data_IF_106053113118
#
_entry.id   IF_106053113118
#
_cell.length_a   1.000
_cell.length_b   1.000
_cell.length_c   1.000
_cell.angle_alpha   90.00
_cell.angle_beta   90.00
_cell.angle_gamma   90.00
#
_symmetry.space_group_name_H-M   'P 1'
#
loop_
_entity.id
_entity.type
_entity.pdbx_description
1 polymer ?
#
# COMPACT_ATOMS: atom_id res chain seq x y z
N UNK A 1 -25.44 19.11 -17.61
CA UNK A 1 -25.32 17.61 -17.92
C UNK A 1 -23.99 16.97 -17.23
N UNK A 2 -23.89 17.43 -16.11
CA UNK A 2 -22.31 17.34 -14.94
C UNK A 2 -22.73 15.10 -15.01
N UNK A 3 -21.35 14.48 -15.98
CA UNK A 3 -20.94 13.76 -16.21
C UNK A 3 -20.13 13.38 -14.38
N UNK A 4 -20.96 12.68 -13.79
CA UNK A 4 -20.22 12.09 -12.85
C UNK A 4 -19.43 11.21 -13.14
N UNK A 5 -18.53 10.67 -13.46
CA UNK A 5 -17.38 9.98 -13.51
C UNK A 5 -17.25 9.03 -12.46
N UNK A 6 -17.46 7.77 -12.65
CA UNK A 6 -17.26 6.66 -11.50
C UNK A 6 -16.00 6.98 -11.02
N UNK A 7 -15.74 6.62 -9.96
CA UNK A 7 -14.43 6.70 -9.17
C UNK A 7 -14.08 5.18 -9.54
N UNK A 8 -13.35 5.34 -10.75
CA UNK A 8 -12.18 3.95 -10.64
C UNK A 8 -11.02 3.59 -9.34
N UNK A 9 -10.98 3.28 -8.85
CA UNK A 9 -10.06 2.33 -7.64
C UNK A 9 -8.59 2.57 -8.40
N UNK A 10 -7.71 3.08 -8.06
CA UNK A 10 -6.35 2.74 -8.70
C UNK A 10 -5.81 2.18 -7.71
N UNK A 11 -4.43 0.97 -8.16
CA UNK A 11 -4.06 0.58 -7.16
C UNK A 11 -2.69 0.95 -6.61
N UNK A 12 -2.19 1.79 -7.48
CA UNK A 12 -1.22 3.35 -6.33
C UNK A 12 -2.04 4.34 -6.95
N UNK A 13 -1.34 5.38 -6.28
CA UNK A 13 -1.70 7.20 -6.34
C UNK A 13 -0.44 7.77 -6.36
N UNK A 14 0.61 8.16 -7.13
CA UNK A 14 1.78 8.81 -7.02
C UNK A 14 1.40 10.14 -7.53
N UNK A 15 2.11 11.18 -6.69
CA UNK A 15 2.24 12.70 -6.63
C UNK A 15 3.68 13.51 -7.31
N UNK A 16 3.75 13.80 -8.92
CA UNK A 16 4.61 13.82 -9.37
C UNK A 16 5.00 15.57 -9.22
N UNK A 17 6.25 16.13 -8.86
CA UNK A 17 6.63 17.51 -8.38
C UNK A 17 7.05 17.96 -9.77
N UNK A 18 6.90 19.12 -10.63
CA UNK A 18 7.81 19.45 -11.50
C UNK A 18 8.78 20.55 -11.07
N UNK A 19 9.70 20.94 -11.52
CA UNK A 19 10.36 22.31 -10.60
C UNK A 19 11.69 22.53 -11.86
N UNK A 20 11.37 23.75 -12.24
CA UNK A 20 12.63 24.48 -13.09
C UNK A 20 12.16 26.24 -13.47
N UNK A 21 13.27 27.01 -13.95
CA UNK A 21 13.17 28.18 -14.12
C UNK A 21 11.62 28.30 -14.79
N UNK A 22 11.36 29.74 -15.39
CA UNK A 22 10.10 30.34 -16.09
C UNK A 22 10.75 29.81 -17.52
N UNK A 23 9.76 29.77 -18.57
CA UNK A 23 9.62 28.99 -19.86
C UNK A 23 10.70 28.06 -20.43
N UNK A 24 11.09 27.13 -19.44
CA UNK A 24 11.39 25.72 -19.65
C UNK A 24 10.86 24.60 -20.30
N UNK A 25 9.52 24.84 -20.07
CA UNK A 25 8.19 24.16 -20.88
C UNK A 25 8.14 23.40 -20.25
N UNK A 26 7.37 23.18 -18.88
CA UNK A 26 6.77 22.71 -18.22
C UNK A 26 5.69 22.19 -17.98
N UNK A 27 4.94 22.78 -18.74
CA UNK A 27 3.57 22.76 -18.96
C UNK A 27 3.07 22.15 -20.41
N UNK A 28 3.87 22.09 -21.14
CA UNK A 28 4.18 22.00 -22.36
C UNK A 28 4.45 20.25 -22.12
N UNK A 29 5.31 19.77 -21.71
CA UNK A 29 5.96 18.23 -20.82
C UNK A 29 4.96 17.80 -20.79
N UNK A 30 3.63 18.11 -19.44
CA UNK A 30 2.42 17.81 -18.87
C UNK A 30 1.27 17.95 -20.52
N UNK A 31 1.35 18.65 -20.78
CA UNK A 31 0.38 18.47 -22.25
C UNK A 31 0.53 17.29 -22.77
N UNK A 32 1.62 17.27 -22.79
CA UNK A 32 2.52 16.67 -24.34
C UNK A 32 2.14 15.18 -23.85
N UNK A 33 2.16 14.58 -22.27
CA UNK A 33 2.77 13.29 -21.95
C UNK A 33 1.12 13.05 -21.61
N UNK A 34 0.31 13.84 -20.93
CA UNK A 34 -1.40 13.74 -20.67
C UNK A 34 -1.71 14.04 -22.05
N UNK A 35 -2.37 14.68 -23.15
CA UNK A 35 -2.85 15.03 -24.16
C UNK A 35 -2.70 14.78 -25.38
N UNK A 36 -1.37 14.39 -25.66
CA UNK A 36 -0.23 14.73 -26.87
C UNK A 36 -0.63 15.63 -27.41
N UNK A 37 -0.60 16.81 -26.88
CA UNK A 37 -0.29 18.37 -27.42
C UNK A 37 0.56 19.15 -26.72
N UNK A 38 1.11 20.03 -28.04
CA UNK A 38 2.05 21.04 -27.93
C UNK A 38 1.51 22.27 -28.13
N UNK A 39 1.56 23.54 -27.79
CA UNK A 39 1.17 24.73 -28.25
C UNK A 39 2.78 25.91 -28.08
N UNK A 40 2.32 27.00 -28.99
CA UNK A 40 3.62 27.55 -28.85
C UNK A 40 3.06 28.79 -27.85
N UNK A 41 1.89 28.75 -27.98
CA UNK A 41 1.68 30.25 -26.94
C UNK A 41 1.40 30.20 -25.65
N UNK A 42 1.65 31.08 -24.76
CA UNK A 42 1.15 31.25 -23.37
C UNK A 42 -0.17 31.94 -23.46
N UNK A 43 -0.91 31.89 -22.28
CA UNK A 43 -0.84 31.42 -20.96
C UNK A 43 -1.47 29.72 -20.99
N UNK A 44 -0.85 28.60 -20.87
CA UNK A 44 -1.53 27.54 -20.91
C UNK A 44 -2.01 27.73 -19.39
N UNK A 45 -3.62 28.18 -19.46
CA UNK A 45 -4.65 27.66 -18.10
C UNK A 45 -4.80 26.21 -17.58
N UNK A 46 -3.69 26.14 -16.87
CA UNK A 46 -3.84 25.16 -15.92
C UNK A 46 -5.50 24.91 -14.97
N UNK A 47 -6.33 24.04 -15.82
CA UNK A 47 -6.98 23.51 -15.73
C UNK A 47 -7.23 22.18 -15.00
N UNK A 48 -8.56 21.54 -13.92
CA UNK A 48 -8.44 20.82 -13.12
C UNK A 48 -8.19 19.27 -14.43
N UNK A 49 -8.57 19.31 -15.56
CA UNK A 49 -8.43 18.50 -16.60
C UNK A 49 -7.10 18.26 -16.93
N UNK A 50 -5.67 18.31 -16.42
CA UNK A 50 -4.50 18.81 -16.42
C UNK A 50 -3.77 18.20 -15.35
N UNK A 51 -4.31 17.72 -14.56
CA UNK A 51 -3.51 17.35 -12.95
C UNK A 51 -3.23 16.11 -13.17
N UNK A 52 -3.94 15.10 -14.11
CA UNK A 52 -3.91 13.72 -13.96
C UNK A 52 -3.69 12.94 -15.07
N UNK A 53 -2.69 11.81 -15.11
CA UNK A 53 -3.14 10.57 -15.91
C UNK A 53 -2.73 9.33 -15.28
N UNK A 54 -3.66 8.17 -15.53
CA UNK A 54 -3.74 6.92 -15.79
C UNK A 54 -2.67 6.20 -16.33
N UNK A 55 -2.05 5.05 -15.53
CA UNK A 55 -0.98 4.15 -16.61
C UNK A 55 -1.25 2.57 -16.02
N UNK A 56 -0.80 1.72 -16.75
CA UNK A 56 -0.67 0.47 -15.91
C UNK A 56 0.58 0.33 -16.77
N UNK A 57 1.66 -0.85 -15.26
CA UNK A 57 2.35 -1.13 -15.32
C UNK A 57 2.32 -2.71 -14.69
N UNK A 58 2.47 -3.59 -15.36
CA UNK A 58 2.84 -4.91 -14.71
C UNK A 58 1.01 -5.60 -14.45
N UNK A 59 0.51 -4.71 -14.45
CA UNK A 59 -1.06 -4.82 -14.53
C UNK A 59 -1.52 -4.24 -13.09
N UNK A 60 -0.89 -3.50 -12.39
CA UNK A 60 -1.43 -2.07 -11.62
C UNK A 60 -1.89 -0.93 -12.10
N UNK A 61 -3.03 -0.67 -11.70
CA UNK A 61 -3.32 0.91 -12.50
C UNK A 61 -2.82 2.06 -11.44
N UNK A 62 -2.16 2.87 -12.00
CA UNK A 62 -1.71 3.87 -11.36
C UNK A 62 -1.80 5.43 -11.70
N UNK A 63 -2.65 6.00 -11.05
CA UNK A 63 -2.75 7.18 -11.07
C UNK A 63 -1.96 8.36 -10.85
N UNK A 64 -1.58 8.92 -11.52
CA UNK A 64 -0.22 9.89 -11.66
C UNK A 64 -0.81 11.17 -11.33
N UNK A 65 -0.95 11.87 -10.61
CA UNK A 65 -1.11 13.47 -10.21
C UNK A 65 0.51 14.16 -10.43
N UNK A 66 0.12 15.35 -10.98
CA UNK A 66 0.76 16.61 -11.14
C UNK A 66 0.67 17.39 -10.42
N UNK A 67 1.48 17.54 -9.42
CA UNK A 67 1.72 19.00 -8.36
C UNK A 67 1.84 20.37 -9.31
N UNK A 68 1.20 20.86 -9.20
CA UNK A 68 1.03 21.86 -10.08
C UNK A 68 2.59 22.57 -9.89
N UNK A 69 3.83 23.16 -10.86
CA UNK A 69 5.27 23.59 -10.93
C UNK A 69 4.85 25.21 -10.80
N UNK A 70 5.42 25.50 -9.70
CA UNK A 70 4.99 26.93 -9.48
C UNK A 70 6.36 27.94 -10.51
N UNK A 71 5.63 29.31 -10.41
CA UNK A 71 6.08 30.23 -10.98
C UNK A 71 6.99 31.14 -10.48
N UNK A 72 8.08 32.33 -11.48
CA UNK A 72 8.84 32.48 -10.42
C UNK A 72 8.89 33.54 -9.69
N UNK A 73 8.37 33.44 -8.41
CA UNK A 73 8.40 34.74 -6.78
C UNK A 73 9.20 33.20 -6.07
N UNK A 74 9.95 34.00 -5.65
CA UNK A 74 11.02 33.61 -4.33
C UNK A 74 10.24 33.29 -3.27
N UNK A 75 9.41 34.16 -2.80
CA UNK A 75 8.56 33.77 -1.39
C UNK A 75 7.66 32.55 -1.35
N UNK A 76 6.96 33.33 -2.33
CA UNK A 76 5.97 31.44 -2.66
C UNK A 76 6.59 30.50 -2.84
N UNK A 77 7.48 30.17 -3.65
CA UNK A 77 8.62 28.95 -3.94
C UNK A 77 8.64 28.37 -2.38
N UNK A 78 9.30 29.02 -1.45
CA UNK A 78 9.47 28.52 -0.18
C UNK A 78 8.51 27.91 0.75
N UNK A 79 7.33 29.01 0.57
CA UNK A 79 5.80 28.37 0.81
C UNK A 79 5.17 27.20 0.52
N UNK A 80 5.02 27.26 -0.55
CA UNK A 80 4.62 25.75 -0.91
C UNK A 80 5.48 24.91 -1.20
N UNK A 81 6.66 24.95 -1.29
CA UNK A 81 7.50 23.74 -1.62
C UNK A 81 7.40 22.69 -0.20
N UNK A 82 7.41 23.77 1.11
CA UNK A 82 6.94 22.80 2.41
C UNK A 82 5.90 21.98 2.14
N UNK A 83 4.63 22.83 1.83
CA UNK A 83 3.11 22.24 1.82
C UNK A 83 3.40 21.22 0.65
N UNK A 84 3.59 21.56 -0.24
CA UNK A 84 3.68 20.12 -1.13
C UNK A 84 4.74 19.19 -1.27
N UNK A 85 5.73 19.52 -0.62
CA UNK A 85 6.75 17.71 -0.61
C UNK A 85 6.22 17.18 0.96
N UNK A 86 5.24 17.46 1.32
CA UNK A 86 4.68 16.83 2.18
C UNK A 86 4.10 15.22 1.63
N UNK A 87 3.37 15.24 0.40
CA UNK A 87 2.35 14.10 -0.19
C UNK A 87 3.11 14.14 -1.86
N UNK A 88 4.60 14.47 -1.89
CA UNK A 88 5.22 14.64 -3.96
C UNK A 88 5.88 13.07 -3.40
N UNK A 89 5.76 11.90 -4.59
CA UNK A 89 6.33 10.30 -4.49
C UNK A 89 7.58 10.83 -5.74
N UNK A 90 7.63 11.95 -6.21
CA UNK A 90 8.96 11.95 -6.88
C UNK A 90 9.11 13.53 -7.72
N UNK A 91 10.09 13.58 -8.08
CA UNK A 91 9.88 15.15 -8.33
C UNK A 91 10.70 15.04 -9.68
N UNK A 92 10.62 15.66 -10.77
CA UNK A 92 11.51 15.89 -11.73
C UNK A 92 11.90 18.01 -12.14
N UNK A 93 12.88 17.72 -11.96
CA UNK A 93 14.06 18.57 -12.51
C UNK A 93 14.04 18.85 -14.00
N UNK A 94 13.74 19.94 -14.01
CA UNK A 94 13.43 20.67 -15.58
C UNK A 94 14.01 21.67 -16.34
N UNK A 95 14.95 21.64 -17.46
CA UNK A 95 16.07 22.58 -17.57
C UNK A 95 15.87 22.65 -19.23
N UNK A 96 16.09 23.77 -19.60
CA UNK A 96 15.81 24.17 -21.36
C UNK A 96 17.57 24.53 -21.76
N UNK A 97 17.61 23.12 -22.69
CA UNK A 97 18.91 22.82 -23.63
C UNK A 97 19.77 23.98 -24.26
N UNK A 98 18.87 24.82 -24.26
CA UNK A 98 19.25 26.65 -25.11
C UNK A 98 19.60 27.41 -23.94
N UNK A 99 19.36 27.71 -22.79
CA UNK A 99 19.54 28.30 -21.80
C UNK A 99 20.31 27.82 -20.42
N UNK A 100 21.24 28.67 -20.49
CA UNK A 100 22.48 28.44 -19.85
C UNK A 100 22.15 29.03 -17.98
N UNK A 101 21.48 30.02 -18.04
CA UNK A 101 20.79 30.22 -16.94
C UNK A 101 19.56 29.29 -15.98
N UNK A 102 19.10 28.82 -16.94
CA UNK A 102 17.97 27.28 -16.66
C UNK A 102 18.63 26.23 -15.98
N UNK A 103 19.78 25.96 -16.76
CA UNK A 103 20.36 24.94 -16.52
C UNK A 103 21.39 25.13 -14.95
N UNK A 104 21.55 26.40 -14.90
CA UNK A 104 22.48 26.38 -13.64
C UNK A 104 21.67 26.62 -12.16
N UNK A 105 20.28 27.01 -12.62
CA UNK A 105 19.51 27.12 -11.33
C UNK A 105 19.43 25.58 -10.77
N UNK A 106 19.53 24.13 -11.25
CA UNK A 106 18.91 23.13 -10.88
C UNK A 106 19.98 22.84 -9.73
N UNK A 107 21.04 22.97 -9.41
CA UNK A 107 21.68 22.65 -8.74
C UNK A 107 20.80 23.32 -7.67
N UNK A 108 20.98 24.75 -7.31
CA UNK A 108 20.30 24.89 -6.16
C UNK A 108 18.70 25.12 -6.20
N UNK A 109 17.62 24.34 -7.00
CA UNK A 109 16.82 23.77 -6.46
C UNK A 109 16.58 22.50 -5.52
N UNK A 110 18.17 21.59 -6.56
CA UNK A 110 18.32 20.27 -6.08
C UNK A 110 18.35 20.48 -4.67
N UNK A 111 19.32 21.72 -3.87
CA UNK A 111 20.01 21.88 -2.39
C UNK A 111 18.75 22.13 -1.75
N UNK A 112 17.85 23.18 -2.25
CA UNK A 112 16.89 23.68 -1.95
C UNK A 112 15.76 22.79 -0.95
N UNK A 113 15.19 21.80 -2.14
CA UNK A 113 14.60 20.30 -1.80
C UNK A 113 15.19 19.50 -0.84
N UNK A 114 16.03 19.59 -0.85
CA UNK A 114 17.20 18.32 0.41
C UNK A 114 16.63 18.90 1.30
N UNK A 115 17.17 20.05 1.61
CA UNK A 115 17.16 21.04 2.67
C UNK A 115 15.87 21.16 3.42
N UNK A 116 15.10 21.02 2.23
CA UNK A 116 13.43 21.24 3.18
C UNK A 116 12.97 19.46 3.69
N UNK A 117 13.25 19.16 3.03
CA UNK A 117 13.38 17.29 3.58
C UNK A 117 14.26 16.87 4.61
N UNK A 118 14.92 17.71 4.87
CA UNK A 118 16.05 17.29 6.31
C UNK A 118 15.34 17.78 7.74
N UNK A 119 14.53 19.22 7.17
CA UNK A 119 14.24 19.92 8.07
C UNK A 119 12.49 19.35 8.52
N UNK A 120 11.84 18.59 7.31
CA UNK A 120 10.67 18.11 7.41
C UNK A 120 10.74 16.69 8.20
N UNK A 121 11.68 16.16 8.72
CA UNK A 121 12.04 14.87 9.08
C UNK A 121 11.56 13.52 7.98
N UNK A 122 11.40 14.07 7.18
CA UNK A 122 10.88 12.51 6.13
C UNK A 122 11.47 11.72 6.33
N UNK A 123 11.42 10.39 6.69
CA UNK A 123 11.94 9.15 6.51
C UNK A 123 12.05 8.55 5.12
N UNK A 124 11.12 9.13 4.86
CA UNK A 124 10.86 8.61 2.95
C UNK A 124 11.98 9.43 1.96
N UNK A 125 12.72 8.87 0.64
CA UNK A 125 13.34 8.85 0.07
C UNK A 125 12.50 9.35 -1.14
N UNK A 126 12.54 10.82 -1.54
CA UNK A 126 11.69 11.06 -2.61
C UNK A 126 12.89 11.07 -4.22
N UNK A 127 12.58 10.02 -4.91
CA UNK A 127 13.71 10.48 -6.14
C UNK A 127 13.29 11.09 -7.26
N UNK A 128 14.08 11.54 -7.56
CA UNK A 128 14.77 12.63 -8.74
C UNK A 128 14.99 11.97 -9.68
N UNK A 129 14.29 12.79 -10.98
CA UNK A 129 15.23 12.78 -11.75
C UNK A 129 15.58 14.26 -13.08
N UNK A 130 16.52 14.11 -13.88
CA UNK A 130 17.19 15.51 -14.40
C UNK A 130 16.19 15.37 -16.02
N UNK A 131 15.85 16.01 -16.31
CA UNK A 131 14.65 16.17 -17.62
C UNK A 131 15.79 17.22 -18.34
N UNK A 132 16.24 17.61 -19.83
CA UNK A 132 17.01 18.46 -20.55
C UNK A 132 15.50 18.85 -21.51
N UNK A 133 14.71 19.71 -21.75
CA UNK A 133 13.94 19.58 -22.53
C UNK A 133 14.43 20.55 -23.80
N UNK A 134 13.92 20.58 -24.80
CA UNK A 134 13.78 21.54 -26.09
C UNK A 134 14.84 20.73 -27.02
N UNK A 135 15.26 19.89 -26.59
CA UNK A 135 16.36 18.84 -27.34
C UNK A 135 16.33 18.78 -28.78
N UNK A 136 14.77 18.88 -29.71
CA UNK A 136 14.87 19.84 -30.72
C UNK A 136 15.44 20.52 -31.41
N UNK A 137 15.71 21.43 -30.61
CA UNK A 137 16.56 22.61 -30.86
C UNK A 137 18.00 22.78 -31.01
N UNK A 138 18.33 21.44 -31.70
CA UNK A 138 20.03 21.67 -31.90
C UNK A 138 20.81 22.63 -32.10
N UNK A 139 20.78 23.53 -33.13
CA UNK A 139 21.28 24.10 -33.78
C UNK A 139 21.20 25.55 -32.54
N UNK A 140 20.32 25.74 -32.19
CA UNK A 140 20.00 26.45 -30.64
C UNK A 140 20.84 25.59 -29.13
N UNK A 141 21.50 24.94 -29.16
CA UNK A 141 22.07 23.98 -27.95
C UNK A 141 22.76 24.94 -27.35
N UNK A 142 22.55 25.62 -25.91
CA UNK A 142 24.33 25.85 -25.37
C UNK A 142 24.46 24.85 -24.52
N UNK A 143 23.84 24.08 -23.95
CA UNK A 143 23.96 22.71 -22.72
C UNK A 143 24.13 21.53 -23.52
N UNK A 144 25.04 21.13 -23.90
CA UNK A 144 25.59 19.26 -24.19
C UNK A 144 24.90 18.06 -23.09
N UNK A 145 24.91 17.40 -23.65
CA UNK A 145 24.07 16.05 -23.57
C UNK A 145 25.24 15.34 -22.49
N UNK A 146 26.38 15.63 -22.59
CA UNK A 146 27.37 15.26 -21.71
C UNK A 146 27.19 16.03 -20.44
N UNK A 147 27.44 16.94 -20.52
CA UNK A 147 27.18 18.23 -19.47
C UNK A 147 25.62 17.86 -18.96
N UNK A 148 24.65 17.96 -19.06
CA UNK A 148 23.53 17.52 -18.60
C UNK A 148 23.82 15.88 -17.79
N UNK A 149 24.60 14.95 -18.50
CA UNK A 149 24.58 13.82 -18.03
C UNK A 149 25.55 13.81 -16.56
N UNK A 150 27.25 14.16 -16.91
CA UNK A 150 27.88 14.44 -15.94
C UNK A 150 27.07 15.15 -15.02
N UNK A 151 26.05 16.42 -15.24
CA UNK A 151 25.25 16.93 -13.66
C UNK A 151 24.87 15.98 -12.68
N UNK A 152 23.88 14.84 -13.71
CA UNK A 152 22.93 13.91 -13.03
C UNK A 152 24.07 12.77 -12.12
N UNK A 153 25.16 12.72 -12.74
CA UNK A 153 26.03 11.72 -12.14
C UNK A 153 26.31 11.83 -11.28
N UNK A 154 27.02 13.53 -10.86
CA UNK A 154 27.31 14.06 -9.69
C UNK A 154 25.97 13.96 -8.41
N UNK A 155 24.76 13.89 -8.95
CA UNK A 155 23.68 14.04 -8.33
C UNK A 155 22.95 12.59 -7.64
N UNK A 156 23.59 11.64 -9.09
CA UNK A 156 23.24 10.36 -8.73
C UNK A 156 21.39 9.98 -8.83
N UNK A 157 21.25 11.15 -10.23
CA UNK A 157 19.85 10.29 -10.47
C UNK A 157 20.00 10.46 -11.97
N UNK A 158 18.46 10.10 -11.90
CA UNK A 158 18.69 9.41 -13.42
C UNK A 158 18.62 11.08 -14.56
N UNK A 159 18.55 10.58 -16.16
CA UNK A 159 19.05 12.26 -16.86
C UNK A 159 17.98 11.41 -18.52
N UNK A 160 17.51 12.52 -18.77
CA UNK A 160 16.88 12.47 -20.24
C UNK A 160 16.55 13.05 -20.87
N UNK A 161 17.36 13.50 -21.88
CA UNK A 161 16.75 14.58 -23.39
C UNK A 161 15.42 14.41 -23.66
N UNK A 162 14.47 15.52 -23.65
CA UNK A 162 13.36 14.86 -24.29
C UNK A 162 12.66 16.27 -24.60
N UNK A 163 12.02 16.51 -25.92
CA UNK A 163 11.47 17.54 -26.55
C UNK A 163 9.54 17.37 -26.03
N UNK A 164 9.24 18.20 -25.65
CA UNK A 164 7.96 18.51 -25.63
C UNK A 164 6.98 18.87 -27.10
N UNK A 165 8.04 19.35 -27.97
CA UNK A 165 7.41 19.33 -29.45
C UNK A 165 7.01 18.50 -30.11
N UNK A 166 7.88 17.49 -29.85
CA UNK A 166 8.12 15.93 -30.71
C UNK A 166 7.19 14.94 -29.70
N UNK A 167 7.60 15.45 -28.06
CA UNK A 167 7.38 13.88 -27.32
C UNK A 167 8.45 13.03 -27.05
N UNK A 168 9.49 13.31 -27.89
CA UNK A 168 10.55 12.56 -27.80
C UNK A 168 10.73 12.22 -26.44
N UNK A 169 11.02 10.88 -26.03
CA UNK A 169 11.52 10.75 -24.57
C UNK A 169 11.05 11.31 -23.09
N UNK A 170 9.98 11.41 -23.54
CA UNK A 170 8.98 12.00 -22.45
C UNK A 170 8.05 10.90 -21.77
N UNK A 171 7.61 9.75 -22.45
CA UNK A 171 7.14 8.65 -21.88
C UNK A 171 7.94 7.92 -20.86
N UNK A 172 9.26 7.65 -21.27
CA UNK A 172 10.27 6.98 -20.69
C UNK A 172 10.76 7.67 -19.49
N UNK A 173 10.75 8.97 -19.25
CA UNK A 173 11.29 9.72 -18.31
C UNK A 173 10.22 9.68 -17.11
N UNK A 174 8.78 10.03 -17.65
CA UNK A 174 8.00 9.53 -16.35
C UNK A 174 8.02 8.22 -16.05
N UNK A 175 7.89 7.09 -17.00
CA UNK A 175 8.05 5.92 -16.64
C UNK A 175 9.06 5.56 -15.96
N UNK A 176 9.86 5.73 -15.98
CA UNK A 176 11.19 5.38 -15.33
C UNK A 176 11.24 6.44 -13.69
N UNK A 177 10.58 7.09 -13.49
CA UNK A 177 10.51 7.85 -12.61
C UNK A 177 9.39 7.04 -11.95
N UNK A 178 8.19 6.80 -12.22
CA UNK A 178 7.32 5.89 -12.01
C UNK A 178 7.46 4.73 -11.10
N UNK A 179 8.59 3.87 -11.67
CA UNK A 179 9.05 2.44 -11.73
C UNK A 179 9.67 2.56 -10.51
N UNK A 180 10.96 4.13 -10.32
CA UNK A 180 11.50 4.44 -9.28
C UNK A 180 10.81 4.60 -7.83
N UNK A 181 9.65 5.25 -7.99
CA UNK A 181 8.86 5.70 -7.07
C UNK A 181 8.17 4.61 -6.36
N UNK A 182 7.31 3.58 -7.21
CA UNK A 182 6.65 2.15 -7.15
C UNK A 182 7.58 1.40 -6.29
N UNK A 183 9.17 1.48 -6.59
CA UNK A 183 9.95 0.61 -5.79
C UNK A 183 10.55 1.54 -4.86
N UNK A 184 10.28 2.79 -4.29
CA UNK A 184 10.60 3.57 -2.83
C UNK A 184 9.36 3.14 -2.10
N UNK A 185 8.31 3.00 -2.87
CA UNK A 185 7.37 2.49 -1.94
C UNK A 185 7.40 1.46 -1.42
N UNK A 186 8.08 0.38 -2.17
CA UNK A 186 8.25 -1.14 -2.22
C UNK A 186 9.22 -1.61 -0.93
N UNK A 187 10.44 -0.35 -0.95
CA UNK A 187 10.93 -0.60 -0.29
C UNK A 187 11.09 -0.17 0.94
N UNK A 188 9.86 0.70 1.64
CA UNK A 188 9.50 1.50 2.65
C UNK A 188 8.32 0.29 3.15
N UNK A 189 7.54 -0.24 1.97
CA UNK A 189 6.50 -0.97 1.98
C UNK A 189 6.72 -2.65 2.07
N UNK A 190 7.45 -3.26 1.27
CA UNK A 190 7.47 -4.67 1.16
C UNK A 190 8.24 -5.27 1.93
N UNK A 191 8.74 -4.31 3.43
CA UNK A 191 8.90 -5.39 4.37
C UNK A 191 7.79 -4.99 5.62
N UNK A 192 6.87 -4.36 5.05
CA UNK A 192 6.12 -3.65 6.23
C UNK A 192 4.07 -4.21 5.58
N UNK A 193 3.92 -4.69 4.48
CA UNK A 193 2.72 -5.10 4.15
C UNK A 193 2.03 -6.37 3.78
N UNK A 194 3.00 -7.31 3.78
CA UNK A 194 2.33 -8.82 3.15
C UNK A 194 2.28 -9.81 4.33
N UNK A 195 2.79 -9.55 5.45
CA UNK A 195 2.80 -10.87 6.86
C UNK A 195 1.40 -10.83 6.91
N UNK A 196 0.62 -10.26 7.23
CA UNK A 196 -0.71 -10.42 7.95
C UNK A 196 -1.50 -11.37 6.55
N UNK A 197 -1.52 -10.92 5.38
CA UNK A 197 -2.04 -11.12 3.98
C UNK A 197 -1.53 -12.61 4.06
N UNK A 198 -0.46 -13.01 3.51
CA UNK A 198 0.23 -14.13 3.51
C UNK A 198 0.63 -15.37 4.64
N UNK A 199 -0.61 -15.22 5.73
CA UNK A 199 -0.69 -15.61 6.58
C UNK A 199 -1.70 -15.79 6.37
N UNK A 200 -3.29 -15.21 6.23
CA UNK A 200 -4.49 -15.85 5.57
C UNK A 200 -4.90 -16.29 4.64
N UNK A 201 -3.64 -16.16 3.41
CA UNK A 201 -3.77 -17.17 2.11
C UNK A 201 -3.46 -18.26 2.24
N UNK A 202 -2.12 -18.80 3.08
CA UNK A 202 -1.43 -19.74 3.88
C UNK A 202 -2.72 -20.28 4.78
N UNK A 203 -3.22 -19.59 5.14
CA UNK A 203 -4.61 -20.38 5.98
C UNK A 203 -5.82 -21.25 4.58
N UNK A 204 -6.26 -20.47 3.93
CA UNK A 204 -6.96 -20.51 2.69
C UNK A 204 -6.81 -21.52 2.31
N UNK A 205 -5.14 -21.63 1.57
CA UNK A 205 -4.75 -22.65 1.04
C UNK A 205 -4.54 -24.08 2.06
N UNK A 206 -4.18 -24.24 3.24
CA UNK A 206 -3.91 -25.32 3.92
C UNK A 206 -5.55 -25.37 4.00
N UNK A 207 -6.71 -25.06 4.17
CA UNK A 207 -8.09 -25.99 4.57
C UNK A 207 -8.34 -26.24 6.29
N UNK A 208 -7.01 -25.96 6.99
CA UNK A 208 -7.02 -26.63 8.52
C UNK A 208 -8.27 -25.38 9.26
N UNK A 209 -9.01 -26.32 10.13
CA UNK A 209 -9.55 -25.85 10.89
C UNK A 209 -10.74 -25.09 10.47
N UNK A 210 -11.61 -24.97 9.62
CA UNK A 210 -12.55 -25.17 8.62
C UNK A 210 -13.97 -25.55 9.71
N UNK A 211 -14.59 -24.85 9.93
CA UNK A 211 -15.80 -25.18 10.92
C UNK A 211 -17.48 -25.01 10.39
N UNK A 212 -17.30 -24.73 8.45
CA UNK A 212 -17.95 -24.75 7.78
C UNK A 212 -18.10 -25.02 6.48
N UNK A 213 -18.81 -25.37 5.53
CA UNK A 213 -19.22 -26.15 4.11
C UNK A 213 -19.55 -25.34 3.44
N UNK A 214 -19.24 -24.74 2.12
CA UNK A 214 -20.31 -24.01 1.33
C UNK A 214 -20.53 -25.10 0.04
N UNK A 215 -21.65 -24.99 -0.78
CA UNK A 215 -21.58 -25.34 -2.21
C UNK A 215 -21.70 -24.63 -3.19
N UNK A 216 -20.96 -24.89 -4.34
CA UNK A 216 -20.70 -24.11 -5.30
C UNK A 216 -21.02 -25.12 -6.80
N UNK A 217 -21.45 -24.95 -8.03
CA UNK A 217 -21.56 -25.77 -9.35
C UNK A 217 -19.93 -26.27 -9.61
N UNK A 218 -19.83 -27.76 -10.05
CA UNK A 218 -18.71 -27.87 -10.72
C UNK A 218 -18.07 -27.32 -11.80
N UNK A 219 -17.17 -26.61 -12.00
CA UNK A 219 -16.39 -26.23 -13.25
C UNK A 219 -16.44 -27.09 -14.60
N UNK A 220 -15.93 -28.37 -13.75
CA UNK A 220 -15.75 -29.59 -14.95
C UNK A 220 -17.33 -30.19 -14.94
N UNK A 221 -18.42 -29.99 -14.34
CA UNK A 221 -19.37 -31.06 -14.83
C UNK A 221 -20.55 -30.00 -14.21
N UNK A 222 -21.53 -28.72 -14.20
CA UNK A 222 -22.39 -28.03 -13.82
C UNK A 222 -22.98 -28.64 -13.18
N UNK A 223 -23.41 -30.06 -13.35
CA UNK A 223 -24.71 -30.56 -12.88
C UNK A 223 -24.04 -31.37 -11.37
N UNK A 224 -23.04 -31.15 -11.08
CA UNK A 224 -22.57 -31.18 -10.22
C UNK A 224 -21.98 -30.51 -8.88
N UNK A 225 -22.67 -31.03 -7.90
CA UNK A 225 -21.78 -30.24 -6.57
C UNK A 225 -20.78 -30.26 -6.47
N UNK A 226 -19.78 -28.96 -5.70
CA UNK A 226 -18.40 -29.43 -4.82
C UNK A 226 -18.64 -28.67 -3.74
N UNK A 227 -18.38 -29.38 -3.00
CA UNK A 227 -18.52 -28.60 -1.34
C UNK A 227 -16.58 -28.08 -1.13
N UNK A 228 -16.87 -26.99 -0.69
CA UNK A 228 -15.63 -25.63 -0.40
C UNK A 228 -15.46 -25.90 1.28
N UNK A 229 -14.59 -26.66 2.11
CA UNK A 229 -14.56 -26.12 3.36
C UNK A 229 -13.88 -24.24 3.63
N UNK A 230 -14.71 -23.96 4.75
CA UNK A 230 -14.65 -22.62 5.10
C UNK A 230 -14.58 -22.46 5.99
N UNK A 231 -13.78 -21.23 6.85
CA UNK A 231 -13.78 -20.67 8.16
C UNK A 231 -14.98 -19.54 8.35
N UNK A 232 -16.31 -19.72 8.73
CA UNK A 232 -17.47 -19.23 8.94
C UNK A 232 -17.25 -17.92 9.50
N UNK A 233 -15.87 -17.69 10.57
CA UNK A 233 -16.06 -16.15 11.25
C UNK A 233 -15.64 -15.04 10.17
N UNK A 234 -14.75 -15.76 9.27
CA UNK A 234 -13.82 -14.69 8.64
C UNK A 234 -15.03 -14.36 7.17
N UNK A 235 -16.02 -15.29 7.25
CA UNK A 235 -16.97 -14.85 6.13
C UNK A 235 -17.87 -14.00 6.80
N UNK A 236 -18.32 -14.02 7.85
CA UNK A 236 -19.41 -13.25 9.21
C UNK A 236 -18.79 -11.97 8.99
N UNK A 237 -17.18 -12.16 9.49
CA UNK A 237 -16.79 -10.71 9.91
C UNK A 237 -16.64 -9.96 8.37
N UNK A 238 -16.26 -10.38 7.42
CA UNK A 238 -16.19 -9.74 5.87
C UNK A 238 -17.11 -9.19 5.61
N UNK A 239 -18.26 -10.32 5.14
CA UNK A 239 -19.60 -10.06 4.62
C UNK A 239 -20.43 -9.46 6.15
N UNK A 240 -20.22 -9.14 7.29
CA UNK A 240 -21.29 -8.37 8.36
C UNK A 240 -22.43 -9.18 8.13
N UNK A 241 -22.52 -10.33 7.99
CA UNK A 241 -23.52 -11.03 7.91
C UNK A 241 -23.73 -11.99 9.31
N UNK A 242 -24.76 -12.47 9.70
CA UNK A 242 -25.14 -13.22 10.70
C UNK A 242 -25.05 -14.73 10.84
N UNK A 243 -25.22 -15.50 11.41
CA UNK A 243 -24.97 -17.12 11.11
C UNK A 243 -25.87 -17.42 10.46
N UNK A 244 -27.30 -17.47 10.73
CA UNK A 244 -28.33 -17.53 9.93
C UNK A 244 -28.57 -17.24 8.53
N UNK A 245 -28.23 -15.98 8.11
CA UNK A 245 -27.64 -15.29 6.57
C UNK A 245 -26.73 -16.42 6.18
N UNK A 246 -25.87 -16.62 6.61
CA UNK A 246 -24.18 -17.48 6.61
C UNK A 246 -24.61 -18.95 5.79
N UNK A 247 -26.00 -19.83 6.73
CA UNK A 247 -26.14 -20.87 6.29
C UNK A 247 -27.59 -21.13 5.41
N UNK A 248 -28.66 -19.87 5.20
CA UNK A 248 -29.14 -19.93 4.35
C UNK A 248 -29.66 -19.18 3.24
N UNK A 249 -28.82 -17.90 3.75
CA UNK A 249 -28.74 -16.66 1.91
C UNK A 249 -27.61 -16.94 1.62
N UNK A 250 -26.79 -17.02 2.20
CA UNK A 250 -25.17 -16.97 1.28
C UNK A 250 -25.14 -18.10 0.91
N UNK A 251 -25.35 -19.33 1.85
CA UNK A 251 -25.56 -20.61 0.71
C UNK A 251 -26.38 -21.04 -0.41
N UNK A 252 -27.63 -20.45 -0.37
CA UNK A 252 -28.36 -20.53 -1.53
C UNK A 252 -27.62 -19.55 -2.85
N UNK A 253 -27.22 -18.22 -2.78
CA UNK A 253 -26.43 -17.58 -3.54
C UNK A 253 -25.41 -18.21 -4.14
N UNK A 254 -24.47 -18.99 -3.56
CA UNK A 254 -22.98 -19.36 -3.57
C UNK A 254 -23.25 -20.91 -4.49
N UNK A 255 -24.50 -21.52 -4.35
CA UNK A 255 -24.90 -22.85 -4.59
C UNK A 255 -25.20 -22.66 -6.64
N UNK A 256 -25.71 -21.78 -6.50
CA UNK A 256 -26.05 -21.34 -8.29
C UNK A 256 -25.16 -20.96 -8.74
N UNK A 257 -23.81 -20.50 -8.27
CA UNK A 257 -22.80 -19.81 -9.26
C UNK A 257 -21.91 -20.72 -9.23
N UNK A 258 -20.65 -20.74 -10.44
CA UNK A 258 -19.16 -21.45 -10.87
C UNK A 258 -18.27 -21.81 -9.50
N UNK A 259 -17.70 -22.98 -9.28
CA UNK A 259 -16.35 -22.56 -8.61
C UNK A 259 -15.43 -21.84 -8.69
N UNK A 260 -14.68 -21.39 -10.03
CA UNK A 260 -13.69 -20.05 -10.28
C UNK A 260 -15.00 -18.74 -10.08
N UNK A 261 -16.06 -18.45 -9.86
CA UNK A 261 -16.66 -17.24 -9.07
C UNK A 261 -16.68 -17.70 -7.46
N UNK A 262 -16.99 -18.33 -7.00
CA UNK A 262 -17.03 -18.77 -5.48
C UNK A 262 -15.89 -18.67 -5.18
N UNK A 263 -14.49 -19.06 -5.73
CA UNK A 263 -13.13 -18.76 -5.30
C UNK A 263 -12.56 -17.61 -5.53
N UNK A 264 -12.95 -16.90 -6.36
CA UNK A 264 -12.66 -15.17 -6.71
C UNK A 264 -13.38 -14.29 -5.18
N UNK A 265 -14.40 -14.75 -4.90
CA UNK A 265 -15.39 -14.10 -3.60
C UNK A 265 -14.32 -14.54 -2.85
N UNK A 266 -14.15 -16.03 -2.27
CA UNK A 266 -13.28 -16.36 -0.92
C UNK A 266 -12.35 -15.92 -0.98
N UNK A 267 -10.90 -15.70 -2.11
CA UNK A 267 -9.78 -14.93 -2.01
C UNK A 267 -9.82 -13.50 -1.36
N UNK A 268 -11.15 -13.03 -1.80
CA UNK A 268 -11.41 -11.33 -1.68
C UNK A 268 -11.65 -11.38 -0.16
N UNK A 269 -12.60 -12.83 0.36
CA UNK A 269 -12.60 -12.67 1.35
C UNK A 269 -11.79 -12.74 2.77
N UNK A 270 -10.96 -13.81 2.07
CA UNK A 270 -9.88 -14.39 3.38
C UNK A 270 -8.70 -12.90 2.94
N UNK A 271 -8.12 -12.55 1.84
CA UNK A 271 -6.87 -11.59 1.87
C UNK A 271 -7.10 -10.05 1.00
N UNK A 272 -8.25 -9.77 0.98
CA UNK A 272 -8.67 -8.75 -0.23
C UNK A 272 -8.00 -8.36 -0.95
N UNK A 273 -7.48 -9.59 -2.15
CA UNK A 273 -6.83 -9.68 -3.45
C UNK A 273 -7.57 -10.66 -4.41
N UNK A 274 -7.83 -11.00 -5.27
CA UNK A 274 -8.05 -11.62 -6.54
C UNK A 274 -6.61 -11.55 -7.13
N UNK A 275 -6.12 -12.75 -7.26
CA UNK A 275 -5.00 -13.16 -8.42
C UNK A 275 -4.62 -12.65 -9.66
N UNK A 276 -5.85 -12.47 -10.72
CA UNK A 276 -5.35 -11.76 -11.82
C UNK A 276 -6.22 -10.77 -12.61
N UNK A 277 -5.71 -10.09 -12.35
CA UNK A 277 -6.87 -8.69 -14.02
C UNK A 277 -8.39 -9.15 -14.11
N UNK A 278 -8.20 -10.24 -14.68
CA UNK A 278 -9.30 -11.40 -15.64
C UNK A 278 -10.54 -11.67 -14.11
N UNK A 279 -10.11 -11.15 -13.57
CA UNK A 279 -11.04 -11.88 -12.43
C UNK A 279 -12.46 -10.90 -11.96
N UNK A 280 -11.58 -9.25 -12.50
CA UNK A 280 -12.10 -8.44 -11.99
C UNK A 280 -13.89 -7.76 -12.18
N UNK A 281 -14.07 -8.46 -13.73
CA UNK A 281 -15.62 -8.34 -13.79
C UNK A 281 -16.48 -9.32 -13.40
N UNK A 282 -16.10 -10.57 -12.69
CA UNK A 282 -16.61 -11.73 -11.92
C UNK A 282 -16.59 -11.26 -10.65
N UNK A 283 -16.05 -10.52 -9.58
CA UNK A 283 -15.71 -9.79 -8.51
C UNK A 283 -16.69 -8.61 -8.79
N UNK A 284 -17.02 -7.96 -9.83
CA UNK A 284 -17.80 -6.48 -9.75
C UNK A 284 -19.80 -7.45 -9.91
N UNK A 285 -19.74 -8.58 -10.06
CA UNK A 285 -20.84 -9.11 -10.36
C UNK A 285 -21.75 -9.66 -8.77
N UNK A 286 -20.43 -9.50 -8.17
CA UNK A 286 -20.75 -10.28 -6.20
C UNK A 286 -21.24 -9.15 -5.37
N UNK A 287 -21.40 -8.06 -6.09
CA UNK A 287 -22.04 -6.48 -5.35
C UNK A 287 -23.14 -6.78 -5.28
N UNK A 288 -23.71 -7.05 -6.83
CA UNK A 288 -25.12 -7.25 -7.20
C UNK A 288 -25.61 -8.43 -6.47
N UNK A 289 -25.20 -9.92 -6.54
CA UNK A 289 -25.28 -10.98 -6.53
C UNK A 289 -25.65 -10.95 -4.71
N UNK A 290 -24.80 -10.18 -4.05
CA UNK A 290 -24.96 -9.92 -2.53
C UNK A 290 -25.71 -8.58 -2.08
N UNK A 291 -26.30 -8.36 -3.17
CA UNK A 291 -26.86 -7.10 -2.18
C UNK A 291 -27.82 -6.86 -1.53
N UNK A 292 -28.84 -7.99 -1.51
CA UNK A 292 -29.77 -8.57 -0.56
C UNK A 292 -29.36 -8.94 0.59
N UNK A 293 -28.41 -9.45 0.89
CA UNK A 293 -27.94 -10.05 1.97
C UNK A 293 -26.89 -9.46 3.09
N UNK A 294 -25.94 -8.44 2.27
CA UNK A 294 -24.87 -7.43 2.93
C UNK A 294 -24.81 -6.17 2.56
N UNK A 295 -24.59 -5.11 3.16
CA UNK A 295 -24.62 -3.73 2.85
C UNK A 295 -22.75 -3.30 3.21
N UNK A 296 -22.25 -3.76 2.23
CA UNK A 296 -20.46 -3.98 2.51
C UNK A 296 -20.50 -3.26 0.92
N UNK A 297 -19.14 -2.33 1.25
CA UNK A 297 -18.46 -1.77 0.01
C UNK A 297 -17.48 -2.99 -0.40
N UNK A 298 -17.68 -3.29 -2.18
CA UNK A 298 -16.79 -4.65 -2.99
C UNK A 298 -15.30 -3.67 -2.99
N UNK A 299 -14.68 -3.09 -2.10
CA UNK A 299 -13.47 -2.48 -2.34
C UNK A 299 -11.99 -3.54 -2.77
N UNK A 300 -11.39 -3.15 -3.37
CA UNK A 300 -9.59 -3.88 -3.28
C UNK A 300 -9.30 -3.22 -2.52
N UNK A 301 -8.11 -3.73 -1.97
CA UNK A 301 -7.01 -3.46 -1.06
C UNK A 301 -6.94 -3.94 0.61
N UNK A 302 -5.83 -3.96 0.97
CA UNK A 302 -5.46 -4.41 2.06
C UNK A 302 -6.07 -3.54 3.33
N UNK A 303 -6.33 -2.29 3.11
CA UNK A 303 -7.22 -1.56 4.31
C UNK A 303 -8.24 -2.22 4.97
N UNK A 304 -9.20 -2.37 3.92
CA UNK A 304 -10.84 -2.59 4.54
C UNK A 304 -10.42 -4.06 5.20
N UNK A 305 -9.52 -4.85 4.55
CA UNK A 305 -9.57 -6.03 5.10
C UNK A 305 -8.59 -6.28 6.62
N UNK A 306 -7.76 -5.32 7.10
CA UNK A 306 -7.03 -4.71 8.31
C UNK A 306 -8.72 -4.22 9.32
N UNK A 307 -8.98 -2.95 8.37
CA UNK A 307 -10.58 -2.34 9.31
C UNK A 307 -11.44 -3.42 9.91
N UNK A 308 -11.14 -4.62 8.96
CA UNK A 308 -12.32 -5.79 9.45
C UNK A 308 -12.36 -6.78 10.63
N UNK A 309 -10.40 -6.62 10.18
CA UNK A 309 -10.06 -7.31 11.76
C UNK A 309 -9.52 -6.75 12.92
N UNK A 310 -9.45 -5.17 12.57
CA UNK A 310 -9.83 -4.62 13.47
C UNK A 310 -11.38 -4.76 14.74
N UNK A 311 -12.33 -4.18 13.60
CA UNK A 311 -14.01 -4.72 14.29
C UNK A 311 -13.78 -5.79 14.95
N UNK A 312 -13.16 -6.97 14.01
CA UNK A 312 -13.52 -8.20 15.27
C UNK A 312 -12.67 -8.53 16.11
N UNK A 313 -11.27 -7.70 16.30
CA UNK A 313 -10.91 -7.32 17.54
C UNK A 313 -11.58 -7.38 18.66
N UNK A 314 -12.20 -5.73 18.74
CA UNK A 314 -13.26 -5.22 19.28
C UNK A 314 -14.30 -5.90 19.60
N UNK A 315 -14.83 -7.37 18.70
CA UNK A 315 -16.01 -8.03 18.91
C UNK A 315 -15.86 -8.75 20.20
N UNK A 316 -16.77 -8.86 21.57
CA UNK A 316 -16.63 -9.77 22.13
C UNK A 316 -17.54 -11.39 22.31
N UNK A 317 -18.54 -10.77 21.19
CA UNK A 317 -19.36 -12.67 21.24
C UNK A 317 -19.07 -13.21 20.60
N UNK A 318 -17.80 -13.04 19.64
CA UNK A 318 -17.35 -14.12 18.78
C UNK A 318 -16.25 -14.67 19.31
N UNK A 319 -15.96 -14.16 20.36
CA UNK A 319 -14.17 -14.63 20.92
C UNK A 319 -14.72 -16.04 21.56
N UNK A 320 -13.84 -17.79 20.81
CA UNK A 320 -13.82 -18.44 21.45
C UNK A 320 -13.09 -19.13 21.93
N UNK A 321 -11.95 -18.08 21.92
CA UNK A 321 -10.24 -19.11 23.42
C UNK A 321 -10.28 -18.03 23.90
N UNK A 322 -9.54 -18.16 25.59
CA UNK A 322 -9.21 -17.44 26.34
C UNK A 322 -7.75 -17.96 26.98
N UNK A 323 -6.96 -16.86 27.12
CA UNK A 323 -5.85 -16.80 27.80
C UNK A 323 -5.95 -15.94 28.97
N UNK A 324 -5.64 -17.24 29.89
CA UNK A 324 -5.17 -16.88 31.63
C UNK A 324 -3.37 -16.12 31.38
N UNK A 325 -3.43 -14.87 32.20
CA UNK A 325 -1.66 -14.46 32.36
C UNK A 325 -2.01 -13.45 33.64
N UNK A 326 -1.17 -13.96 34.69
CA UNK A 326 -1.07 -13.51 35.78
C UNK A 326 -2.67 -13.35 36.65
N UNK A 327 -3.52 -14.17 36.32
CA UNK A 327 -4.91 -14.02 37.12
C UNK A 327 -5.71 -13.27 35.77
N UNK A 328 -5.43 -12.52 34.99
CA UNK A 328 -5.99 -11.82 34.21
C UNK A 328 -6.69 -12.82 33.30
N UNK A 329 -7.65 -12.92 32.64
CA UNK A 329 -8.59 -13.47 31.12
C UNK A 329 -7.90 -12.77 30.52
N UNK A 330 -7.67 -13.29 29.11
CA UNK A 330 -7.85 -12.41 27.76
C UNK A 330 -8.85 -13.40 26.82
N UNK A 331 -9.72 -12.80 25.94
CA UNK A 331 -10.65 -13.56 25.15
C UNK A 331 -9.71 -13.32 23.86
N UNK A 332 -9.90 -14.06 23.05
CA UNK A 332 -9.44 -14.42 21.75
C UNK A 332 -9.97 -15.26 20.57
N UNK A 333 -9.73 -14.96 19.08
CA UNK A 333 -10.48 -15.90 18.26
C UNK A 333 -9.48 -16.55 18.11
N UNK A 334 -9.25 -17.80 18.42
CA UNK A 334 -8.39 -19.10 17.92
C UNK A 334 -8.49 -18.90 16.51
N UNK A 335 -9.16 -18.69 15.16
CA UNK A 335 -8.65 -18.62 14.14
C UNK A 335 -7.36 -17.15 13.62
N UNK A 336 -7.45 -16.51 14.80
CA UNK A 336 -6.42 -15.19 14.45
C UNK A 336 -5.36 -16.18 14.91
N UNK A 337 -5.20 -16.85 16.27
CA UNK A 337 -4.09 -17.33 16.53
C UNK A 337 -3.34 -18.36 15.63
N UNK A 338 -3.97 -18.97 15.42
CA UNK A 338 -3.94 -20.00 14.41
C UNK A 338 -3.19 -19.57 13.04
N UNK A 339 -3.86 -18.85 12.80
CA UNK A 339 -3.44 -17.77 11.28
C UNK A 339 -2.14 -17.30 11.64
N UNK A 340 -1.94 -17.12 12.60
CA UNK A 340 -0.32 -15.84 13.17
C UNK A 340 0.61 -16.22 14.16
N UNK A 341 0.42 -17.59 14.30
CA UNK A 341 1.54 -18.89 14.98
C UNK A 341 1.55 -20.01 15.05
N UNK A 342 2.66 -20.56 14.58
CA UNK A 342 2.72 -22.30 14.18
C UNK A 342 2.62 -22.74 15.54
N UNK A 343 3.01 -22.10 17.08
CA UNK A 343 2.74 -22.59 18.21
C UNK A 343 1.10 -22.87 18.44
N UNK A 344 0.47 -22.14 18.07
CA UNK A 344 -1.00 -22.33 18.87
C UNK A 344 -1.44 -23.09 17.70
N UNK A 345 -1.34 -22.98 16.32
CA UNK A 345 -1.83 -23.84 15.29
C UNK A 345 -1.57 -25.30 15.84
N UNK A 346 0.08 -25.93 15.91
CA UNK A 346 0.30 -27.33 16.49
C UNK A 346 -0.31 -27.68 17.93
N UNK A 347 -0.28 -26.58 19.15
CA UNK A 347 -1.09 -26.90 19.84
C UNK A 347 -2.92 -27.17 19.78
N UNK A 348 -3.50 -26.32 19.13
CA UNK A 348 -4.99 -26.78 18.58
C UNK A 348 -4.94 -28.30 17.41
N UNK A 349 -3.71 -28.56 16.85
CA UNK A 349 -3.91 -30.16 16.87
C UNK A 349 -3.90 -30.83 17.41
N UNK A 350 -3.14 -31.18 18.20
CA UNK A 350 -2.82 -31.98 18.91
C UNK A 350 -4.27 -32.33 20.10
N UNK A 351 -5.04 -31.28 20.47
CA UNK A 351 -5.84 -31.20 21.61
C UNK A 351 -7.46 -31.53 20.65
N UNK A 352 -7.30 -32.87 21.54
CA UNK A 352 -8.46 -33.99 20.37
C UNK A 352 -9.99 -32.96 21.20
N UNK A 353 -9.87 -32.24 22.10
CA UNK A 353 -10.89 -31.03 22.78
C UNK A 353 -11.11 -29.77 22.21
N UNK A 354 -12.33 -29.89 21.38
CA UNK A 354 -12.38 -28.69 20.53
C UNK A 354 -13.47 -27.58 21.45
N UNK A 355 -13.45 -27.63 22.69
CA UNK A 355 -13.95 -27.20 23.80
C UNK A 355 -13.45 -26.16 24.89
N UNK A 356 -12.96 -24.83 24.53
CA UNK A 356 -12.57 -23.34 25.76
C UNK A 356 -11.22 -24.30 26.35
N UNK A 357 -10.39 -24.57 26.01
CA UNK A 357 -9.00 -24.82 26.68
C UNK A 357 -8.52 -23.62 26.79
N UNK A 358 -8.58 -22.99 28.47
CA UNK A 358 -7.86 -21.59 29.07
C UNK A 358 -6.43 -22.63 28.79
N UNK A 359 -5.32 -21.40 28.31
CA UNK A 359 -4.03 -21.63 28.65
C UNK A 359 -3.23 -20.64 29.21
N UNK A 360 -2.71 -21.03 30.44
CA UNK A 360 -2.26 -19.69 31.36
C UNK A 360 -0.25 -19.35 30.74
N UNK A 361 -0.66 -18.27 30.78
CA UNK A 361 0.85 -17.84 30.69
C UNK A 361 1.56 -17.03 31.98
N UNK A 362 1.90 -17.96 33.26
CA UNK A 362 2.54 -17.21 34.56
C UNK A 362 3.73 -16.98 34.45
N UNK A 363 4.76 -16.75 33.63
CA UNK A 363 5.66 -15.87 33.83
C UNK A 363 5.66 -14.96 32.65
N UNK A 364 4.76 -14.18 31.86
CA UNK A 364 4.89 -13.11 31.32
C UNK A 364 3.76 -12.10 31.68
N UNK A 365 3.96 -10.93 31.09
CA UNK A 365 2.97 -9.97 31.59
C UNK A 365 2.39 -9.84 30.71
N UNK A 366 1.08 -9.71 31.51
CA UNK A 366 -0.69 -9.28 30.68
C UNK A 366 -0.68 -8.86 29.75
N UNK A 367 0.10 -7.32 29.87
CA UNK A 367 0.53 -6.08 28.58
C UNK A 367 1.31 -6.77 27.43
N UNK A 368 1.95 -7.16 27.93
CA UNK A 368 2.80 -8.33 26.55
C UNK A 368 1.76 -9.15 26.08
N UNK A 369 1.19 -9.58 25.99
CA UNK A 369 0.58 -10.69 25.67
C UNK A 369 -0.91 -9.91 25.04
N UNK A 370 -1.20 -9.03 25.95
CA UNK A 370 -2.63 -8.30 25.27
C UNK A 370 -1.90 -7.51 23.91
N UNK A 371 -0.33 -7.29 24.10
CA UNK A 371 0.39 -6.33 23.05
C UNK A 371 0.45 -7.26 21.52
N UNK A 372 0.73 -8.52 21.63
CA UNK A 372 1.21 -9.53 20.79
C UNK A 372 -0.76 -9.66 20.17
N UNK A 373 -1.80 -10.25 20.81
CA UNK A 373 -2.79 -10.67 20.56
C UNK A 373 -3.16 -8.85 19.43
N UNK A 374 -3.00 -7.82 19.89
CA UNK A 374 -3.32 -7.42 19.15
C UNK A 374 -2.34 -6.88 17.97
N UNK A 375 -1.20 -7.09 17.56
CA UNK A 375 -0.08 -7.38 16.53
C UNK A 375 -0.77 -8.16 16.00
N UNK A 376 -1.62 -9.60 15.72
CA UNK A 376 -2.49 -10.59 15.10
C UNK A 376 -3.40 -10.11 14.36
N UNK A 377 -4.04 -9.14 15.14
CA UNK A 377 -5.11 -8.58 14.34
C UNK A 377 -5.19 -7.57 13.19
N UNK A 378 -4.02 -6.81 14.20
CA UNK A 378 -3.80 -5.30 13.38
C UNK A 378 -2.39 -5.30 12.31
N UNK A 379 -1.22 -6.28 12.74
CA UNK A 379 0.27 -6.23 12.37
C UNK A 379 0.53 -4.92 13.18
N UNK A 380 -0.10 -4.52 13.98
CA UNK A 380 0.65 -2.92 14.69
C UNK A 380 1.11 -3.28 16.29
N UNK A 381 1.94 -2.54 16.91
CA UNK A 381 2.10 -2.49 18.10
C UNK A 381 1.65 -1.14 19.07
N UNK A 382 0.94 -1.44 19.86
CA UNK A 382 0.20 -0.05 20.30
C UNK A 382 1.23 1.13 20.91
N UNK A 383 1.15 2.14 20.42
CA UNK A 383 2.11 2.96 20.67
C UNK A 383 2.29 3.49 22.04
N UNK A 384 1.66 3.86 23.22
CA UNK A 384 1.66 3.61 24.38
C UNK A 384 2.55 2.73 25.21
N UNK A 385 2.92 1.55 24.86
CA UNK A 385 3.77 0.67 25.36
C UNK A 385 5.27 0.50 24.95
N UNK A 386 5.36 1.09 24.08
CA UNK A 386 6.89 1.32 23.32
C UNK A 386 7.97 1.38 24.01
N UNK A 387 8.21 1.23 25.28
CA UNK A 387 9.55 0.89 25.93
C UNK A 387 9.93 0.35 26.68
N UNK A 388 9.01 -0.24 27.29
CA UNK A 388 9.50 -1.29 28.41
C UNK A 388 8.69 -2.88 27.86
N UNK A 389 7.96 -3.12 26.77
CA UNK A 389 7.52 -3.80 26.49
C UNK A 389 8.13 -5.21 25.09
N UNK A 390 8.95 -4.22 24.82
CA UNK A 390 9.94 -5.12 23.14
C UNK A 390 10.90 -5.92 23.81
N UNK A 391 11.92 -6.09 24.74
CA UNK A 391 12.60 -6.88 25.51
C UNK A 391 11.73 -7.91 25.54
N UNK A 392 10.54 -8.30 26.03
CA UNK A 392 9.72 -9.29 26.69
C UNK A 392 9.38 -9.74 25.17
N UNK A 393 8.66 -9.01 24.64
CA UNK A 393 7.94 -9.44 23.05
C UNK A 393 8.86 -10.07 22.43
N UNK A 394 10.30 -9.21 22.56
CA UNK A 394 11.43 -10.59 21.74
C UNK A 394 11.13 -12.05 22.16
N UNK A 395 11.64 -12.52 23.61
CA UNK A 395 11.34 -13.17 24.01
C UNK A 395 10.17 -13.92 23.62
N UNK A 396 8.78 -13.05 23.13
CA UNK A 396 7.42 -13.61 23.47
C UNK A 396 7.68 -14.05 21.24
N UNK A 397 8.61 -13.60 20.75
CA UNK A 397 8.24 -13.91 19.26
C UNK A 397 8.92 -15.86 19.65
N UNK A 398 10.14 -15.48 19.90
CA UNK A 398 11.03 -16.65 19.89
C UNK A 398 9.93 -18.27 20.13
N UNK A 399 9.05 -17.65 21.51
CA UNK A 399 8.16 -18.49 22.52
C UNK A 399 7.01 -19.20 21.55
N UNK A 400 6.35 -18.09 20.86
CA UNK A 400 5.17 -18.67 20.19
C UNK A 400 5.17 -18.88 18.79
N UNK A 401 6.87 -19.06 18.48
CA UNK A 401 7.32 -19.56 16.79
C UNK A 401 6.62 -18.90 15.92
N UNK A 402 6.59 -17.18 16.09
CA UNK A 402 5.58 -16.34 15.15
C UNK A 402 6.59 -16.29 13.78
N UNK A 403 5.71 -16.70 12.96
CA UNK A 403 6.08 -16.98 11.40
C UNK A 403 6.18 -15.38 10.87
N UNK A 404 6.73 -14.52 11.55
CA UNK A 404 6.29 -12.83 11.47
C UNK A 404 8.02 -12.28 11.11
N UNK A 405 8.60 -12.08 10.12
CA UNK A 405 9.38 -11.40 10.09
C UNK A 405 9.52 -9.90 10.33
N UNK A 406 8.00 -9.40 10.02
CA UNK A 406 7.50 -8.17 10.64
C UNK A 406 7.35 -7.62 11.80
N UNK A 407 7.50 -8.53 12.63
CA UNK A 407 7.79 -8.63 14.55
C UNK A 407 9.37 -8.27 14.64
N UNK A 408 9.62 -8.94 14.07
CA UNK A 408 11.33 -9.01 14.37
C UNK A 408 11.53 -7.65 14.19
N UNK A 409 11.56 -7.41 12.60
CA UNK A 409 11.75 -5.94 12.19
C UNK A 409 11.70 -4.88 12.71
N UNK A 410 9.85 -4.87 13.13
CA UNK A 410 9.39 -3.68 14.04
C UNK A 410 10.06 -3.82 15.49
N UNK A 411 10.91 -4.92 15.88
CA UNK A 411 11.95 -4.98 16.97
C UNK A 411 13.03 -4.26 16.66
N UNK A 412 13.50 -4.64 15.58
CA UNK A 412 14.86 -4.08 15.18
C UNK A 412 15.01 -2.14 14.72
N UNK A 413 13.98 -2.12 14.32
CA UNK A 413 14.00 -0.56 14.18
C UNK A 413 13.93 0.28 15.07
N UNK A 414 13.14 -0.36 16.21
CA UNK A 414 12.99 0.46 17.59
C UNK A 414 14.27 0.17 18.52
N UNK A 415 14.93 -0.60 18.56
CA UNK A 415 16.53 -0.66 19.02
C UNK A 415 17.13 -0.06 18.31
N UNK A 416 17.31 0.14 17.34
CA UNK A 416 17.95 1.40 16.54
C UNK A 416 17.72 2.92 16.81
N UNK A 417 16.14 3.31 17.26
CA UNK A 417 15.95 4.37 17.70
C UNK A 417 16.45 4.91 18.87
N UNK A 418 16.49 3.81 19.55
CA UNK A 418 16.99 3.54 21.34
C UNK A 418 18.56 4.10 21.25
N UNK A 419 19.08 3.53 20.44
CA UNK A 419 20.14 3.52 20.37
C UNK A 419 20.49 5.22 19.82
N UNK A 420 20.24 5.39 19.00
CA UNK A 420 20.42 7.22 18.19
C UNK A 420 20.00 7.90 19.56
N UNK A 421 18.52 7.69 20.03
CA UNK A 421 18.29 8.05 21.43
C UNK A 421 19.48 8.71 22.19
N UNK A 422 19.94 7.62 22.72
CA UNK A 422 21.21 6.79 24.00
C UNK A 422 22.30 8.12 23.37
N UNK A 423 22.66 7.71 22.39
CA UNK A 423 24.18 8.64 21.26
C UNK A 423 22.53 9.79 21.25
N UNK A 424 22.43 10.64 21.13
CA UNK A 424 22.19 11.91 21.29
C UNK A 424 22.03 12.67 22.53
N UNK A 425 21.84 11.76 23.64
CA UNK A 425 22.01 12.18 24.86
C UNK A 425 23.06 11.91 25.79
N UNK A 426 24.16 11.83 25.03
CA UNK A 426 25.58 11.63 25.00
C UNK A 426 26.38 12.99 24.79
N UNK A 427 26.10 13.77 23.78
CA UNK A 427 26.54 14.67 23.44
C UNK A 427 25.90 16.01 23.75
N UNK A 428 25.68 16.40 24.87
CA UNK A 428 25.11 17.34 25.89
C UNK A 428 25.86 17.50 27.26
#
# INVERSE_FOLDING_TARGET
MEKQEKEKEFDFVLNFLLVGCGNVGRSNILSKYICDKFKYSFPFDWNDELNHKIIEIEGDLILLRFVKPFQDDRYAYRYSMMKYLSYVDGIILIYDVTSCPSFSCMKRYYQDILRFMEKGKKEKKIPFILIGNKCDLEDERFISKEEGQEFADKLKIPFYEVSAKTGFNIDNAFLDLTEISLENLDVDENQIKYSIKEDFQKLFERKEFCDFEIECKDDKNPLNKIKIPVHKLIIQNRLKINENQVKNELYSILSQNSQKEVDILLKWIYFGKFLYPDDLPIFKEWKNKLSNICEIEFKIGIELFLKDLEILMNSEETKDFQIISNNQEIKVHKIILITRSELFREMFNISEDKSNSVHEYSNKKTETIQSLIHFFYTDNIPKIKKKKIYEELKECVDYFQLNSERLIQIIQKIEIEKEQKKNNCLIF
#
